data_IF_088637632956
#
_entry.id   IF_088637632956
#
_cell.length_a   1.000
_cell.length_b   1.000
_cell.length_c   1.000
_cell.angle_alpha   90.00
_cell.angle_beta   90.00
_cell.angle_gamma   90.00
#
_symmetry.space_group_name_H-M   'P 1'
#
loop_
_entity.id
_entity.type
_entity.pdbx_description
1 polymer ?
#
# COMPACT_ATOMS: atom_id res chain seq x y z
N UNK A 1 10.10 -6.06 -8.87
CA UNK A 1 10.49 -4.90 -9.65
C UNK A 1 10.83 -5.89 -11.24
N UNK A 2 10.65 -5.21 -12.41
CA UNK A 2 11.37 -5.88 -13.51
C UNK A 2 12.43 -6.12 -13.14
N UNK A 3 12.90 -7.43 -13.85
CA UNK A 3 14.45 -7.69 -13.97
C UNK A 3 15.43 -6.94 -14.85
N UNK A 4 16.22 -6.09 -14.31
CA UNK A 4 17.55 -5.38 -14.93
C UNK A 4 17.88 -6.00 -16.15
N UNK A 5 17.71 -5.61 -17.70
CA UNK A 5 18.73 -6.21 -18.49
C UNK A 5 19.12 -5.11 -18.76
N UNK A 6 20.77 -4.74 -18.24
CA UNK A 6 21.75 -3.94 -18.73
C UNK A 6 21.61 -2.20 -17.47
N UNK A 7 20.14 -1.99 -17.12
CA UNK A 7 19.85 -1.28 -16.42
C UNK A 7 20.72 -1.00 -14.55
N UNK A 8 21.57 0.14 -14.50
CA UNK A 8 21.79 -0.02 -12.76
C UNK A 8 20.85 0.29 -12.05
N UNK A 9 21.04 -0.18 -10.75
CA UNK A 9 19.96 -0.04 -9.87
C UNK A 9 19.19 1.86 -9.87
N UNK A 10 18.27 1.94 -10.12
CA UNK A 10 17.85 3.11 -10.11
C UNK A 10 17.81 4.37 -11.14
N UNK A 11 18.37 3.30 -12.08
CA UNK A 11 19.56 4.24 -13.86
C UNK A 11 18.31 3.70 -14.73
N UNK A 12 18.57 4.97 -15.70
CA UNK A 12 17.90 4.41 -17.08
C UNK A 12 18.83 3.07 -17.71
N UNK A 13 18.14 2.20 -18.61
CA UNK A 13 18.72 1.47 -19.11
C UNK A 13 17.21 0.13 -19.54
N UNK A 14 17.41 -1.29 -19.90
CA UNK A 14 16.01 -2.23 -20.22
C UNK A 14 15.95 -2.49 -18.98
N UNK A 15 14.71 -3.20 -18.89
CA UNK A 15 14.07 -4.08 -18.06
C UNK A 15 13.37 -4.97 -19.14
N UNK A 16 13.23 -6.34 -18.58
CA UNK A 16 12.37 -7.39 -19.13
C UNK A 16 11.41 -7.82 -18.20
N UNK A 17 9.96 -8.12 -19.00
CA UNK A 17 9.04 -9.00 -18.67
C UNK A 17 8.47 -10.03 -19.00
N UNK A 18 8.58 -10.60 -18.36
CA UNK A 18 8.24 -12.00 -19.07
C UNK A 18 6.86 -12.09 -20.00
N UNK A 19 6.01 -11.28 -19.77
CA UNK A 19 4.38 -11.36 -20.86
C UNK A 19 4.15 -9.89 -20.02
N UNK A 20 3.05 -9.00 -21.21
CA UNK A 20 2.01 -7.84 -21.06
C UNK A 20 1.92 -7.97 -19.77
N UNK A 21 0.89 -8.84 -19.19
CA UNK A 21 0.09 -8.97 -17.70
C UNK A 21 1.11 -8.10 -16.80
N UNK A 22 2.52 -8.51 -16.54
CA UNK A 22 3.75 -8.04 -15.82
C UNK A 22 4.13 -6.96 -16.72
N UNK A 23 4.04 -6.30 -17.34
CA UNK A 23 4.93 -5.42 -17.78
C UNK A 23 3.51 -4.34 -17.55
N UNK A 24 2.78 -4.12 -17.36
CA UNK A 24 1.76 -3.15 -17.66
C UNK A 24 1.28 -3.07 -15.45
N UNK A 25 1.70 -4.60 -14.67
CA UNK A 25 1.61 -4.14 -13.42
C UNK A 25 3.10 -3.67 -12.69
N UNK A 26 3.85 -3.05 -13.63
CA UNK A 26 5.08 -2.42 -13.03
C UNK A 26 4.95 -0.98 -13.32
N UNK A 27 4.75 -0.26 -12.39
CA UNK A 27 4.61 1.35 -12.94
C UNK A 27 6.01 2.05 -12.79
N UNK A 28 6.81 2.82 -13.40
CA UNK A 28 7.37 3.51 -13.87
C UNK A 28 7.62 4.52 -13.60
N UNK A 29 8.07 5.03 -12.45
CA UNK A 29 8.58 6.76 -12.30
C UNK A 29 9.70 7.44 -12.92
N UNK A 30 10.04 8.54 -12.85
CA UNK A 30 10.89 9.39 -13.49
C UNK A 30 11.34 10.78 -12.76
N UNK A 31 12.55 10.75 -12.47
CA UNK A 31 12.71 12.16 -11.39
C UNK A 31 13.42 12.41 -10.57
N UNK A 32 14.19 13.40 -9.67
CA UNK A 32 15.10 13.15 -8.74
C UNK A 32 14.13 12.76 -7.35
N UNK A 33 14.58 11.51 -6.50
CA UNK A 33 13.65 11.38 -5.88
C UNK A 33 14.79 11.29 -4.46
N UNK A 34 14.30 11.10 -3.35
CA UNK A 34 14.94 10.57 -2.02
C UNK A 34 14.53 8.90 -2.21
N UNK A 35 15.51 8.43 -1.31
CA UNK A 35 15.64 7.01 -1.40
C UNK A 35 15.53 6.72 0.00
N UNK A 36 14.71 5.82 1.01
CA UNK A 36 14.83 5.13 1.94
C UNK A 36 15.13 3.97 1.87
N UNK A 37 15.88 2.44 2.59
CA UNK A 37 15.32 1.28 2.62
C UNK A 37 15.08 0.55 3.97
N UNK A 38 14.11 -0.79 3.73
CA UNK A 38 14.41 -1.41 5.27
C UNK A 38 14.03 -3.03 4.51
N UNK A 39 14.00 -3.32 5.42
CA UNK A 39 13.81 -5.21 5.29
C UNK A 39 12.90 -5.91 6.08
N UNK A 40 11.68 -6.59 5.45
CA UNK A 40 11.18 -7.32 6.26
C UNK A 40 10.68 -8.40 5.87
N UNK A 41 10.74 -9.29 6.44
CA UNK A 41 10.69 -11.21 5.94
C UNK A 41 11.84 -11.29 5.06
N UNK A 42 12.75 -11.00 5.43
CA UNK A 42 14.26 -11.17 4.24
C UNK A 42 14.25 -10.51 3.05
N UNK A 43 12.92 -10.01 2.51
CA UNK A 43 12.76 -8.65 1.36
C UNK A 43 13.44 -7.96 1.63
N UNK A 44 14.14 -7.15 0.30
CA UNK A 44 14.85 -5.70 0.25
C UNK A 44 13.21 -4.67 0.31
N UNK A 45 12.60 -3.56 0.95
CA UNK A 45 11.89 -2.78 0.72
C UNK A 45 12.58 -1.03 0.23
N UNK A 46 12.26 -0.98 -0.33
CA UNK A 46 12.90 0.94 -0.74
C UNK A 46 11.45 1.70 -0.93
N UNK A 47 11.83 2.51 -0.25
CA UNK A 47 10.84 3.57 -0.61
C UNK A 47 11.60 5.16 -1.35
N UNK A 48 10.51 4.74 -2.61
CA UNK A 48 11.31 6.28 -3.57
C UNK A 48 10.37 7.41 -3.17
N UNK A 49 10.82 8.79 -2.86
CA UNK A 49 9.76 9.64 -2.40
C UNK A 49 9.89 10.91 -3.61
N UNK A 50 9.03 11.20 -4.15
CA UNK A 50 9.16 11.88 -5.23
C UNK A 50 8.24 13.21 -4.80
N UNK A 51 8.39 14.59 -5.80
CA UNK A 51 7.96 16.02 -5.38
C UNK A 51 8.88 16.54 -4.71
N UNK A 52 8.18 17.96 -4.00
CA UNK A 52 8.75 18.32 -2.99
C UNK A 52 8.31 17.70 -1.49
N UNK A 53 9.39 17.67 -1.42
CA UNK A 53 9.54 16.35 0.37
C UNK A 53 10.13 17.38 1.36
N UNK A 54 9.51 17.02 2.35
CA UNK A 54 10.24 17.54 3.67
C UNK A 54 9.39 16.29 4.76
N UNK A 55 10.51 15.73 5.29
CA UNK A 55 9.59 14.91 6.39
C UNK A 55 10.83 13.48 6.88
N UNK A 56 11.10 12.98 7.68
CA UNK A 56 11.59 12.08 8.46
C UNK A 56 11.99 10.58 7.80
N UNK A 57 12.07 10.44 7.00
CA UNK A 57 12.08 9.10 6.06
C UNK A 57 12.87 8.27 6.28
N UNK A 58 13.50 8.32 7.73
CA UNK A 58 14.06 7.29 8.60
C UNK A 58 12.78 7.02 9.23
N UNK A 59 11.99 7.32 10.28
CA UNK A 59 10.94 7.63 10.60
C UNK A 59 9.81 6.55 9.82
N UNK A 60 9.65 6.74 8.84
CA UNK A 60 8.55 6.57 7.55
C UNK A 60 9.08 5.14 7.72
N UNK A 61 10.49 4.96 6.79
CA UNK A 61 10.86 3.58 6.84
C UNK A 61 11.12 3.11 7.97
N UNK A 62 10.97 3.25 9.26
CA UNK A 62 10.89 2.34 10.29
C UNK A 62 9.07 1.84 10.48
N UNK A 63 8.20 2.90 10.68
CA UNK A 63 7.32 2.52 11.06
C UNK A 63 6.57 1.85 9.74
N UNK A 64 6.75 1.68 8.25
CA UNK A 64 6.49 0.90 7.44
C UNK A 64 7.17 -0.57 7.45
N UNK A 65 8.43 -0.88 7.86
CA UNK A 65 8.98 -1.86 8.29
C UNK A 65 7.91 -2.54 9.56
N UNK A 66 7.76 -2.35 10.34
CA UNK A 66 6.96 -2.64 11.86
C UNK A 66 5.26 -3.08 10.91
N UNK A 67 4.20 -2.19 9.90
CA UNK A 67 3.57 -2.87 9.34
C UNK A 67 3.73 -3.48 8.40
N UNK A 68 4.92 -3.50 7.83
CA UNK A 68 5.13 -4.98 6.69
C UNK A 68 5.21 -6.20 7.28
N UNK A 69 6.14 -6.03 8.51
CA UNK A 69 6.20 -7.59 9.04
C UNK A 69 5.41 -7.44 9.28
N UNK A 70 4.16 -6.84 10.38
CA UNK A 70 3.02 -7.72 10.66
C UNK A 70 2.51 -8.26 9.48
N UNK A 71 2.54 -7.44 8.52
CA UNK A 71 1.22 -8.50 7.70
C UNK A 71 2.16 -9.67 7.18
N UNK A 72 3.34 -9.49 6.72
CA UNK A 72 3.96 -10.89 6.48
C UNK A 72 3.99 -11.70 7.51
N UNK A 73 3.95 -11.43 8.76
CA UNK A 73 3.31 -12.41 9.07
C UNK A 73 2.37 -13.11 9.73
N UNK A 74 1.00 -12.25 9.04
CA UNK A 74 0.06 -12.34 9.43
C UNK A 74 -0.22 -13.41 8.58
N UNK A 75 -0.13 -13.36 7.27
CA UNK A 75 -0.35 -14.33 6.06
C UNK A 75 0.86 -15.34 5.83
N UNK A 76 2.16 -15.35 6.83
CA UNK A 76 2.85 -16.59 6.76
C UNK A 76 2.40 -17.27 7.75
N UNK A 77 1.71 -16.82 9.06
CA UNK A 77 0.77 -17.60 10.00
C UNK A 77 1.76 -17.95 11.34
N UNK A 78 3.38 -16.97 11.14
CA UNK A 78 3.88 -17.18 12.17
C UNK A 78 5.46 -16.30 11.97
N UNK A 79 5.34 -15.67 13.46
CA UNK A 79 6.46 -14.38 13.56
C UNK A 79 8.02 -15.25 12.61
N UNK A 80 8.35 -13.51 12.05
CA UNK A 80 9.89 -13.98 10.88
C UNK A 80 9.44 -14.55 10.02
N UNK A 81 7.99 -14.65 9.40
CA UNK A 81 7.55 -15.80 8.11
C UNK A 81 8.35 -14.87 7.03
N UNK A 82 9.09 -15.55 6.26
CA UNK A 82 9.05 -15.01 4.60
C UNK A 82 8.52 -14.19 3.74
N UNK A 83 8.88 -12.94 3.16
CA UNK A 83 7.99 -12.10 2.47
C UNK A 83 7.55 -12.41 1.65
N UNK A 84 6.44 -12.53 0.44
CA UNK A 84 6.10 -13.47 -0.68
C UNK A 84 6.90 -13.01 -2.14
N UNK A 85 7.35 -11.94 -2.22
CA UNK A 85 8.63 -11.47 -3.12
C UNK A 85 9.65 -11.19 -2.33
N UNK A 86 10.64 -11.02 -2.95
CA UNK A 86 11.99 -10.92 -2.90
C UNK A 86 12.72 -9.26 -2.85
N UNK A 87 11.56 -8.48 -2.86
CA UNK A 87 11.78 -6.97 -3.46
C UNK A 87 10.44 -6.44 -3.56
N UNK A 88 10.20 -5.25 -2.84
CA UNK A 88 9.22 -4.46 -2.89
C UNK A 88 9.58 -2.68 -3.01
N UNK A 89 8.98 -2.15 -3.60
CA UNK A 89 8.99 -0.96 -4.33
C UNK A 89 7.47 0.33 -3.53
N UNK A 90 7.77 0.70 -2.75
CA UNK A 90 6.79 1.65 -2.13
C UNK A 90 7.23 3.27 -3.22
N UNK A 91 6.41 3.66 -4.34
CA UNK A 91 6.65 4.94 -5.54
C UNK A 91 5.96 5.62 -4.50
N UNK A 92 6.12 7.10 -4.16
CA UNK A 92 5.27 7.77 -3.05
C UNK A 92 5.77 9.57 -3.86
N UNK A 93 4.79 10.18 -4.16
CA UNK A 93 4.54 11.52 -5.28
C UNK A 93 3.76 12.02 -3.48
N UNK A 94 4.44 13.34 -3.35
CA UNK A 94 3.88 13.68 -2.65
C UNK A 94 4.13 15.58 -2.79
N UNK A 95 2.61 15.95 -2.76
CA UNK A 95 2.37 17.33 -3.80
C UNK A 95 1.41 17.72 -2.55
N UNK A 96 1.26 19.17 -2.99
CA UNK A 96 0.16 20.10 -2.29
C UNK A 96 -0.87 19.34 -1.67
N UNK A 97 -2.05 18.88 -2.20
CA UNK A 97 -3.09 18.64 -1.86
C UNK A 97 -3.28 16.72 -2.86
N UNK A 98 -3.63 16.14 -2.10
CA UNK A 98 -3.71 14.85 -3.14
C UNK A 98 -3.95 13.32 -2.00
N UNK A 99 -4.77 12.56 -2.31
CA UNK A 99 -5.09 11.20 -1.87
C UNK A 99 -4.89 9.95 -2.57
N UNK A 100 -4.12 8.51 -2.80
CA UNK A 100 -4.61 8.08 -3.28
C UNK A 100 -3.51 6.78 -3.69
N UNK A 101 -3.73 5.25 -4.12
CA UNK A 101 -2.87 4.23 -4.33
C UNK A 101 -3.48 3.51 -5.39
N UNK A 102 -2.43 2.64 -5.73
CA UNK A 102 -2.39 1.90 -6.51
C UNK A 102 -1.82 0.38 -6.14
N UNK A 103 -1.94 -0.75 -6.46
CA UNK A 103 -1.04 -2.08 -6.09
C UNK A 103 -1.24 -2.59 -6.71
N UNK A 104 0.30 -2.90 -7.06
CA UNK A 104 0.82 -4.11 -7.75
C UNK A 104 1.81 -5.26 -7.41
N UNK A 105 1.82 -5.91 -8.08
CA UNK A 105 2.45 -7.57 -7.24
C UNK A 105 4.05 -7.35 -6.54
N UNK A 106 4.87 -6.55 -7.14
CA UNK A 106 5.77 -6.21 -6.05
C UNK A 106 6.03 -4.36 -5.98
N UNK A 107 4.88 -3.73 -5.87
CA UNK A 107 5.13 -2.20 -5.54
C UNK A 107 3.83 -2.05 -5.28
N UNK A 108 4.08 -1.03 -4.84
CA UNK A 108 2.76 0.63 -5.35
C UNK A 108 2.85 1.93 -5.75
N UNK A 109 2.57 2.66 -6.19
CA UNK A 109 1.94 4.00 -6.80
C UNK A 109 1.29 4.61 -5.83
N UNK A 110 1.82 5.61 -4.87
CA UNK A 110 1.07 6.45 -3.91
C UNK A 110 1.02 7.82 -3.97
N UNK A 111 -0.06 8.65 -4.00
CA UNK A 111 -0.44 10.17 -4.13
C UNK A 111 -0.42 10.41 -2.52
N UNK A 112 0.72 11.72 -2.09
CA UNK A 112 0.13 11.92 -0.31
C UNK A 112 0.15 13.42 -0.55
N UNK A 113 -0.24 13.78 0.63
CA UNK A 113 -0.28 14.94 0.82
C UNK A 113 1.57 15.41 1.66
N UNK A 114 1.79 15.79 0.93
CA UNK A 114 3.05 16.52 1.33
C UNK A 114 3.59 16.16 2.83
N UNK A 115 2.59 17.38 3.83
CA UNK A 115 2.84 17.69 5.09
C UNK A 115 2.43 16.10 5.82
N UNK A 116 1.37 15.37 5.19
CA UNK A 116 1.65 14.23 5.52
C UNK A 116 3.01 12.85 5.63
N UNK A 117 3.78 13.30 4.90
CA UNK A 117 5.48 12.76 5.65
C UNK A 117 5.97 13.27 7.16
N UNK A 118 5.90 12.32 8.31
CA UNK A 118 6.46 12.76 9.05
C UNK A 118 7.23 13.71 9.31
N UNK A 119 6.70 14.83 10.62
CA UNK A 119 7.91 15.78 10.47
C UNK A 119 9.33 15.45 11.27
N UNK A 120 10.51 16.05 11.04
CA UNK A 120 11.73 15.87 11.86
C UNK A 120 10.98 16.71 13.55
N UNK A 121 11.31 15.22 14.31
CA UNK A 121 11.55 15.43 15.63
C UNK A 121 9.68 15.81 16.30
N UNK A 122 9.18 15.76 15.61
CA UNK A 122 7.34 14.97 15.68
C UNK A 122 6.97 14.08 16.50
N UNK A 123 6.46 14.28 17.69
CA UNK A 123 6.31 12.99 18.46
C UNK A 123 5.03 12.38 17.91
N UNK A 124 4.55 11.22 17.98
CA UNK A 124 3.19 10.10 17.61
C UNK A 124 3.07 10.31 16.16
N UNK A 125 1.72 9.76 15.70
CA UNK A 125 1.25 9.70 14.76
C UNK A 125 0.04 10.27 14.49
N UNK A 126 0.35 11.91 14.10
CA UNK A 126 -0.48 12.96 13.80
C UNK A 126 -1.32 12.38 12.54
N UNK A 127 -2.58 13.08 12.09
CA UNK A 127 -3.98 12.25 11.25
C UNK A 127 -3.13 12.31 9.84
N UNK A 128 -2.76 13.19 9.51
CA UNK A 128 -2.20 13.08 7.66
C UNK A 128 -1.14 11.61 7.74
N UNK A 129 -0.04 11.94 8.69
CA UNK A 129 0.66 10.99 8.77
C UNK A 129 0.04 9.15 8.78
N UNK A 130 -0.85 9.49 9.86
CA UNK A 130 -1.34 8.25 9.77
C UNK A 130 -2.32 7.60 8.89
N UNK A 131 -3.14 8.43 7.58
CA UNK A 131 -3.44 8.29 6.55
C UNK A 131 -2.52 7.93 5.67
N UNK A 132 -1.25 8.57 5.56
CA UNK A 132 -0.54 7.89 4.97
C UNK A 132 0.15 6.59 5.01
N UNK A 133 0.04 5.91 6.40
CA UNK A 133 0.29 4.88 6.78
C UNK A 133 -0.34 3.91 6.49
N UNK A 134 -1.86 4.44 6.91
CA UNK A 134 -3.24 3.47 6.54
C UNK A 134 -3.63 2.93 4.66
N UNK A 135 -2.97 4.43 3.84
CA UNK A 135 -2.76 4.15 2.59
C UNK A 135 -1.81 2.86 2.30
N UNK A 136 -0.44 3.22 2.61
CA UNK A 136 0.57 2.39 2.82
C UNK A 136 0.09 0.85 2.96
N UNK A 137 -0.25 0.98 4.27
CA UNK A 137 -0.63 -0.70 4.84
C UNK A 137 -2.00 -1.19 4.11
N UNK A 138 -2.63 -0.69 3.32
CA UNK A 138 -4.11 -0.77 2.23
C UNK A 138 -2.81 -1.45 1.10
N UNK A 139 -2.39 -1.00 0.39
CA UNK A 139 -1.56 -1.27 -0.90
C UNK A 139 -0.91 -2.30 -0.45
N UNK A 140 -0.03 -2.04 0.46
CA UNK A 140 1.22 -3.73 0.87
C UNK A 140 -0.09 -5.06 1.25
N UNK A 141 -1.15 -4.58 1.71
CA UNK A 141 -2.32 -5.82 2.33
C UNK A 141 -2.25 -6.53 0.46
N UNK A 142 -2.90 -5.45 -0.40
CA UNK A 142 -3.02 -5.91 -1.81
C UNK A 142 -1.72 -6.78 -2.31
N UNK A 143 -0.62 -6.96 -2.36
CA UNK A 143 0.45 -7.88 -2.35
C UNK A 143 -0.11 -9.35 -1.81
N UNK A 144 -1.28 -9.78 -1.17
CA UNK A 144 -1.29 -10.79 -0.78
C UNK A 144 -2.77 -10.92 -1.61
N UNK A 145 -4.16 -10.04 -1.20
CA UNK A 145 -5.61 -9.63 -1.44
C UNK A 145 -5.47 -8.87 -2.66
N UNK A 146 -6.01 -9.69 -3.77
CA UNK A 146 -6.05 -9.02 -5.35
C UNK A 146 -5.11 -9.11 -6.20
N UNK A 147 -3.70 -8.93 -5.99
CA UNK A 147 -2.57 -9.43 -6.43
C UNK A 147 -2.09 -11.28 -6.46
N UNK A 148 -2.28 -11.74 -5.35
CA UNK A 148 -2.23 -13.26 -5.60
C UNK A 148 -3.60 -14.09 -5.45
N UNK A 149 -4.11 -13.56 -4.20
CA UNK A 149 -6.28 -14.12 -3.92
C UNK A 149 -6.85 -12.57 -4.92
N UNK A 150 -7.80 -13.85 -6.07
CA UNK A 150 -8.26 -12.63 -6.38
C UNK A 150 -9.40 -13.72 -7.21
N UNK A 151 -10.49 -12.92 -7.73
CA UNK A 151 -11.62 -13.63 -7.96
C UNK A 151 -11.20 -14.32 -9.30
N UNK A 152 -11.73 -15.47 -9.66
CA UNK A 152 -11.36 -16.08 -10.82
C UNK A 152 -11.77 -15.29 -12.27
N UNK A 153 -12.91 -14.32 -11.84
CA UNK A 153 -12.96 -13.30 -13.39
C UNK A 153 -11.93 -12.22 -13.46
N UNK A 154 -10.90 -12.30 -12.58
CA UNK A 154 -9.66 -11.17 -12.92
C UNK A 154 -8.22 -12.68 -13.65
N UNK A 155 -8.45 -13.84 -14.10
CA UNK A 155 -7.74 -14.69 -14.26
C UNK A 155 -8.04 -15.10 -15.87
N UNK A 156 -7.87 -14.66 -16.94
CA UNK A 156 -7.13 -13.41 -16.52
C UNK A 156 -8.08 -12.30 -17.27
N UNK A 157 -7.48 -11.04 -16.83
CA UNK A 157 -8.08 -9.72 -16.88
C UNK A 157 -8.27 -9.37 -18.37
N UNK A 158 -9.73 -8.85 -18.83
CA UNK A 158 -9.98 -8.47 -20.18
C UNK A 158 -9.87 -7.32 -20.34
N UNK A 159 -9.01 -6.50 -20.38
CA UNK A 159 -8.99 -4.88 -20.29
C UNK A 159 -9.45 -4.29 -21.59
N UNK A 160 -10.03 -4.89 -22.15
CA UNK A 160 -11.12 -4.11 -23.69
C UNK A 160 -12.59 -4.13 -22.85
N UNK A 161 -12.80 -4.40 -21.86
CA UNK A 161 -14.64 -3.83 -21.45
C UNK A 161 -14.23 -4.37 -20.07
N UNK A 162 -15.63 -3.84 -19.18
CA UNK A 162 -15.96 -3.86 -17.96
C UNK A 162 -15.29 -5.66 -17.47
N UNK A 163 -15.15 -5.94 -16.46
CA UNK A 163 -14.98 -6.98 -16.11
C UNK A 163 -15.88 -7.31 -14.19
N UNK A 164 -17.02 -7.71 -14.58
CA UNK A 164 -17.89 -7.30 -13.28
C UNK A 164 -17.79 -8.87 -12.79
N UNK A 165 -17.91 -8.45 -11.21
CA UNK A 165 -17.54 -8.79 -9.90
C UNK A 165 -18.28 -8.41 -8.73
N UNK A 166 -19.20 -8.89 -7.88
CA UNK A 166 -19.53 -8.91 -6.61
C UNK A 166 -18.61 -9.14 -5.85
N UNK A 167 -17.53 -9.39 -5.39
CA UNK A 167 -16.48 -9.83 -4.74
C UNK A 167 -15.70 -8.50 -4.23
N UNK A 168 -16.30 -7.53 -4.63
CA UNK A 168 -14.95 -6.11 -4.26
C UNK A 168 -15.48 -5.98 -2.92
N UNK A 169 -16.79 -6.34 -2.08
CA UNK A 169 -16.69 -5.83 -0.32
C UNK A 169 -15.32 -7.03 -0.14
N UNK A 170 -15.25 -8.14 -0.51
CA UNK A 170 -14.18 -8.81 0.23
C UNK A 170 -12.44 -8.48 0.13
N UNK A 171 -12.02 -8.24 -1.42
CA UNK A 171 -10.93 -7.47 -1.87
C UNK A 171 -10.39 -6.18 -1.28
N UNK A 172 -11.79 -5.23 -1.55
CA UNK A 172 -11.32 -3.83 -0.78
C UNK A 172 -11.68 -3.81 0.54
N UNK A 173 -12.90 -4.52 1.12
CA UNK A 173 -13.58 -3.72 2.38
C UNK A 173 -12.63 -5.38 3.55
N UNK A 174 -12.00 -6.15 3.23
CA UNK A 174 -11.59 -7.00 4.15
C UNK A 174 -9.90 -5.93 4.34
N UNK A 175 -9.40 -5.75 2.80
CA UNK A 175 -8.55 -4.58 3.01
C UNK A 175 -8.31 -3.18 3.76
N UNK A 176 -9.83 -2.83 3.33
CA UNK A 176 -9.73 -1.49 4.50
C UNK A 176 -10.38 -1.92 5.89
N UNK A 177 -10.48 -3.16 5.98
CA UNK A 177 -10.71 -3.51 7.95
C UNK A 177 -9.20 -3.63 8.31
N UNK A 178 -7.76 -4.21 7.52
CA UNK A 178 -6.88 -4.37 7.50
C UNK A 178 -5.90 -3.56 7.91
N UNK A 179 -6.28 -2.30 6.51
CA UNK A 179 -5.13 -1.20 6.54
C UNK A 179 -4.73 -0.44 8.20
N UNK A 180 -6.04 0.38 8.95
CA UNK A 180 -6.10 0.14 9.89
C UNK A 180 -5.51 -0.70 11.17
N UNK A 181 -6.34 -1.96 11.05
CA UNK A 181 -5.85 -2.59 12.28
C UNK A 181 -4.24 -3.46 12.16
N UNK A 182 -3.67 -3.11 11.10
CA UNK A 182 -2.41 -3.37 10.97
C UNK A 182 -1.37 -2.38 11.84
N UNK A 183 -2.14 -1.40 11.77
CA UNK A 183 -0.87 0.12 11.76
C UNK A 183 -1.02 -0.02 13.87
N UNK A 184 -1.93 -0.64 14.44
CA UNK A 184 -2.51 -0.88 15.85
C UNK A 184 -1.63 -2.41 16.27
N UNK A 185 -1.75 -3.65 15.44
CA UNK A 185 -0.96 -4.73 15.48
C UNK A 185 0.53 -4.54 15.31
N UNK A 186 0.83 -3.36 14.92
CA UNK A 186 2.28 -3.04 14.65
C UNK A 186 2.48 -2.26 15.35
N UNK A 187 1.69 -1.72 16.82
CA UNK A 187 2.10 -0.68 17.59
C UNK A 187 3.11 0.54 17.04
N UNK A 188 2.81 1.02 15.92
CA UNK A 188 2.52 2.16 15.14
C UNK A 188 1.39 3.57 15.75
N UNK A 189 0.11 2.88 16.15
CA UNK A 189 -0.77 4.12 16.59
C UNK A 189 -1.17 3.21 17.95
N UNK A 190 -1.81 3.90 18.55
CA UNK A 190 -2.29 3.03 19.93
C UNK A 190 -3.74 2.56 19.57
N UNK A 191 -4.30 2.07 20.76
CA UNK A 191 -5.49 1.29 20.43
C UNK A 191 -6.93 2.39 20.48
N UNK A 192 -6.50 3.47 21.18
CA UNK A 192 -7.56 5.01 21.09
C UNK A 192 -7.61 5.23 20.15
N UNK A 193 -6.17 5.53 18.56
CA UNK A 193 -6.40 5.49 17.79
C UNK A 193 -7.38 4.88 16.90
N UNK A 194 -6.84 3.83 16.87
CA UNK A 194 -7.46 2.71 16.22
C UNK A 194 -9.32 3.21 16.74
N UNK A 195 -9.75 2.76 17.39
CA UNK A 195 -10.87 3.10 17.90
C UNK A 195 -11.68 4.74 17.37
N UNK A 196 -10.61 5.63 17.06
CA UNK A 196 -11.75 6.52 16.57
C UNK A 196 -11.51 6.46 15.34
N UNK A 197 -10.53 5.61 13.96
CA UNK A 197 -10.64 5.32 13.03
C UNK A 197 -11.99 4.52 12.93
N UNK A 198 -12.26 3.57 13.24
CA UNK A 198 -13.33 2.39 13.56
C UNK A 198 -14.65 3.03 13.63
N UNK A 199 -14.47 4.31 14.88
CA UNK A 199 -15.57 4.86 15.12
C UNK A 199 -16.23 5.99 13.84
N UNK A 200 -15.12 6.40 13.24
CA UNK A 200 -15.39 7.41 12.38
C UNK A 200 -16.24 6.45 10.86
N UNK A 201 -15.30 5.48 10.45
CA UNK A 201 -16.16 4.51 9.25
C UNK A 201 -17.88 3.77 9.82
N UNK A 202 -17.75 2.97 10.98
CA UNK A 202 -19.32 3.24 11.42
C UNK A 202 -19.88 4.63 11.28
N UNK A 203 -19.74 5.33 11.61
CA UNK A 203 -20.31 6.47 11.73
C UNK A 203 -20.69 7.01 10.11
N UNK A 204 -19.58 6.70 9.21
CA UNK A 204 -20.16 6.92 7.82
C UNK A 204 -20.77 6.49 7.03
N UNK A 205 -20.45 4.87 7.75
CA UNK A 205 -21.38 4.23 7.29
C UNK A 205 -23.17 4.45 7.54
N UNK A 206 -23.41 4.18 8.83
CA UNK A 206 -24.31 4.40 9.44
C UNK A 206 -25.20 5.76 9.16
N UNK A 207 -24.47 6.86 8.20
CA UNK A 207 -24.94 8.05 8.16
C UNK A 207 -25.32 7.91 6.50
N UNK A 208 -24.84 6.62 6.17
CA UNK A 208 -25.07 7.02 4.20
C UNK A 208 -26.07 6.35 4.21
N UNK A 209 -27.00 6.75 3.26
CA UNK A 209 -28.76 6.34 3.35
C UNK A 209 -28.75 5.48 2.01
N UNK A 210 -27.63 5.12 1.49
CA UNK A 210 -27.15 4.13 0.14
C UNK A 210 -27.42 2.27 1.29
N UNK A 211 -27.00 2.48 2.18
CA UNK A 211 -26.93 1.42 2.91
C UNK A 211 -28.07 0.62 2.88
N UNK A 212 -29.26 0.75 3.09
CA UNK A 212 -30.30 0.49 2.96
C UNK A 212 -31.17 0.05 1.40
N UNK A 213 -30.59 0.56 0.48
CA UNK A 213 -30.33 0.75 -0.89
C UNK A 213 -29.94 -0.27 -2.13
N UNK A 214 -28.83 -0.26 -1.55
CA UNK A 214 -27.75 -0.92 -2.41
C UNK A 214 -27.38 -2.29 -1.56
N UNK A 215 -26.79 -3.79 -1.70
CA UNK A 215 -26.22 -4.63 -0.90
C UNK A 215 -24.65 -4.14 -1.05
N UNK A 216 -23.71 -4.56 -0.17
CA UNK A 216 -22.24 -4.31 -0.42
C UNK A 216 -21.58 -5.45 -1.42
N UNK A 217 -22.45 -6.12 -2.68
CA UNK A 217 -22.23 -6.98 -3.41
C UNK A 217 -22.54 -6.09 -4.74
N UNK A 218 -23.62 -5.40 -4.63
CA UNK A 218 -24.01 -4.16 -5.92
C UNK A 218 -23.03 -3.27 -6.16
N UNK A 219 -22.08 -2.76 -4.70
CA UNK A 219 -21.35 -1.20 -4.39
C UNK A 219 -20.14 -1.26 -5.10
#
# INVERSE_FOLDING_TARGET
>A
SLPRAGASAYGFGRFAAESYDELIDHPVEMGSFDLVHFQAGGARHDIAVTGRRRGDLSRFSDDLQRVCQTQIDLFGGMPDSPAPVDYYLFQVLAVGEGYGGLEHRASTSLICKRDGLPQPGASGVGEDYRSLLGLASHEYFHTWNVKRIKPSAFLPYDLTRENFTEQLWAFEGVTSYYDDLVLVRSGVIGISDYLELLGRDITRLLRAPGRSRQSVAES
#
